data_IF_063298086109
#
_entry.id   IF_063298086109
#
_cell.length_a   1.000
_cell.length_b   1.000
_cell.length_c   1.000
_cell.angle_alpha   90.00
_cell.angle_beta   90.00
_cell.angle_gamma   90.00
#
_symmetry.space_group_name_H-M   'P 1'
#
loop_
_entity.id
_entity.type
_entity.pdbx_description
1 polymer ?
#
# COMPACT_ATOMS: atom_id res chain seq x y z
N UNK A 1 12.75 -13.06 -16.62
CA UNK A 1 13.41 -11.69 -17.21
C UNK A 1 14.66 -12.26 -16.70
N UNK A 2 15.77 -11.38 -17.41
CA UNK A 2 16.85 -11.67 -16.96
C UNK A 2 17.81 -10.81 -16.23
N UNK A 3 18.82 -11.50 -15.33
CA UNK A 3 19.64 -11.06 -14.62
C UNK A 3 20.53 -9.76 -14.83
N UNK A 4 19.91 -8.55 -14.09
CA UNK A 4 20.73 -7.56 -14.29
C UNK A 4 22.27 -7.49 -14.11
N UNK A 5 23.46 -7.22 -15.33
CA UNK A 5 24.77 -7.67 -14.59
C UNK A 5 25.19 -6.15 -14.10
N UNK A 6 25.32 -6.21 -12.67
CA UNK A 6 25.07 -4.71 -12.01
C UNK A 6 26.18 -4.88 -11.08
N UNK A 7 26.90 -6.03 -10.68
CA UNK A 7 27.46 -6.72 -9.62
C UNK A 7 26.95 -6.33 -8.45
N UNK A 8 27.64 -5.77 -7.31
CA UNK A 8 27.37 -5.92 -6.23
C UNK A 8 26.06 -4.49 -5.48
N UNK A 9 25.12 -4.69 -5.30
CA UNK A 9 24.31 -3.38 -4.99
C UNK A 9 25.20 -2.55 -3.74
N UNK A 10 25.58 -1.40 -4.01
CA UNK A 10 26.48 -0.49 -3.10
C UNK A 10 25.71 0.80 -2.27
N UNK A 11 24.53 1.25 -2.79
CA UNK A 11 23.47 1.98 -2.21
C UNK A 11 22.22 2.13 -2.94
N UNK A 12 21.00 2.55 -2.07
CA UNK A 12 20.27 2.66 -2.43
C UNK A 12 19.26 4.02 -2.12
N UNK A 13 18.20 4.47 -2.64
CA UNK A 13 17.32 5.80 -2.54
C UNK A 13 16.12 4.87 -2.76
N UNK A 14 15.12 5.34 -1.90
CA UNK A 14 13.63 6.12 -2.25
C UNK A 14 13.01 7.30 -3.04
N UNK A 15 12.14 6.96 -3.06
CA UNK A 15 11.44 8.18 -3.46
C UNK A 15 10.43 8.60 -2.40
N UNK A 16 10.72 9.72 -2.23
CA UNK A 16 9.72 10.46 -0.78
C UNK A 16 8.26 9.87 -0.71
N UNK A 17 7.25 9.60 -1.93
CA UNK A 17 6.34 8.69 -1.65
C UNK A 17 6.51 7.09 -1.67
N UNK A 18 7.77 6.47 -1.00
CA UNK A 18 7.77 5.33 -1.54
C UNK A 18 7.04 4.66 -2.05
N UNK A 19 7.15 4.96 -3.59
CA UNK A 19 6.46 4.17 -4.91
C UNK A 19 8.08 3.66 -5.32
N UNK A 20 9.02 4.43 -5.78
CA UNK A 20 10.24 3.87 -6.46
C UNK A 20 11.16 3.70 -5.76
N UNK A 21 12.34 2.85 -6.08
CA UNK A 21 13.45 3.02 -5.63
C UNK A 21 14.91 2.74 -6.54
N UNK A 22 15.53 3.48 -6.43
CA UNK A 22 16.64 3.28 -7.39
C UNK A 22 18.10 2.94 -6.84
N UNK A 23 18.44 1.91 -7.05
CA UNK A 23 19.74 1.11 -6.45
C UNK A 23 21.12 1.47 -7.49
N UNK A 24 22.44 1.60 -6.99
CA UNK A 24 23.33 1.31 -7.69
C UNK A 24 24.15 0.09 -7.57
N UNK A 25 24.80 0.02 -8.79
CA UNK A 25 25.64 -1.88 -8.59
C UNK A 25 27.19 -1.18 -8.79
N UNK A 26 27.93 -2.37 -8.48
CA UNK A 26 29.25 -2.11 -8.07
C UNK A 26 30.07 -1.60 -9.49
N UNK A 27 29.24 -2.12 -10.91
CA UNK A 27 29.53 -2.13 -12.05
C UNK A 27 29.52 -0.33 -12.64
N UNK A 28 28.70 0.27 -11.74
CA UNK A 28 28.24 1.60 -12.23
C UNK A 28 26.93 1.76 -12.80
N UNK A 29 26.68 0.43 -13.13
CA UNK A 29 24.89 0.25 -13.57
C UNK A 29 24.04 0.50 -12.44
N UNK A 30 22.89 1.48 -13.09
CA UNK A 30 21.55 1.71 -12.11
C UNK A 30 20.16 1.38 -12.23
N UNK A 31 19.72 0.53 -11.30
CA UNK A 31 18.21 0.28 -11.20
C UNK A 31 17.51 0.78 -10.46
N UNK A 32 16.22 0.37 -11.70
CA UNK A 32 14.88 1.69 -11.14
C UNK A 32 14.01 0.60 -11.03
N UNK A 33 13.50 0.22 -9.70
CA UNK A 33 12.14 -0.39 -9.61
C UNK A 33 11.58 0.24 -8.90
N UNK A 34 9.80 -0.15 -9.49
CA UNK A 34 8.81 0.64 -8.81
C UNK A 34 7.58 -0.80 -8.14
N UNK A 35 7.63 -0.18 -6.96
CA UNK A 35 6.70 -1.04 -5.63
C UNK A 35 5.43 -1.18 -6.45
N UNK A 36 5.15 -2.32 -6.67
CA UNK A 36 3.37 -2.97 -7.88
C UNK A 36 2.86 -3.79 -6.56
N UNK A 37 1.63 -4.07 -6.77
CA UNK A 37 0.93 -4.93 -5.56
C UNK A 37 1.29 -5.39 -4.26
N UNK A 38 0.31 -4.32 -3.56
CA UNK A 38 1.15 -4.44 -2.24
C UNK A 38 -0.21 -5.38 -1.38
N UNK A 39 0.27 -6.04 -1.05
CA UNK A 39 -0.31 -6.98 -0.52
C UNK A 39 -0.03 -7.10 1.49
N UNK A 40 -1.00 -6.59 2.46
CA UNK A 40 -1.04 -6.47 3.53
C UNK A 40 -1.59 -7.51 4.22
N UNK A 41 -1.77 -8.30 6.19
CA UNK A 41 -2.06 -9.06 5.90
C UNK A 41 -1.84 -8.88 7.66
N UNK A 42 -3.34 -9.27 8.33
CA UNK A 42 -3.77 -8.57 10.01
C UNK A 42 -5.00 -9.54 10.10
N UNK A 43 -4.58 -10.32 11.68
CA UNK A 43 -5.68 -10.42 12.06
C UNK A 43 -6.20 -11.58 11.56
N UNK A 44 -5.99 -12.41 10.75
CA UNK A 44 -6.88 -13.27 9.74
C UNK A 44 -7.52 -12.36 8.50
N UNK A 45 -7.34 -11.13 7.97
CA UNK A 45 -7.30 -10.58 6.71
C UNK A 45 -6.24 -10.15 6.11
N UNK A 46 -6.46 -10.40 4.48
CA UNK A 46 -5.38 -10.12 3.94
C UNK A 46 -6.06 -9.12 2.65
N UNK A 47 -5.27 -7.79 2.88
CA UNK A 47 -5.59 -7.06 1.71
C UNK A 47 -4.61 -6.84 0.71
N UNK A 48 -5.43 -6.77 -0.27
CA UNK A 48 -4.76 -6.68 -1.89
C UNK A 48 -5.15 -5.32 -2.55
N UNK A 49 -4.12 -4.51 -3.10
CA UNK A 49 -4.59 -3.54 -3.75
C UNK A 49 -3.99 -3.98 -5.14
N UNK A 50 -5.81 -4.34 -5.69
CA UNK A 50 -5.81 -5.23 -6.73
C UNK A 50 -5.67 -4.68 -8.19
N UNK A 51 -5.89 -2.78 -8.16
CA UNK A 51 -5.85 -1.83 -8.54
C UNK A 51 -5.72 -0.33 -8.66
N UNK A 52 -5.47 0.69 -9.41
CA UNK A 52 -4.94 1.65 -8.63
C UNK A 52 -5.99 2.22 -7.97
N UNK A 53 -7.62 1.68 -7.84
CA UNK A 53 -8.84 2.20 -7.12
C UNK A 53 -9.70 0.86 -6.62
N UNK A 54 -9.06 0.03 -6.59
CA UNK A 54 -9.67 -1.39 -5.93
C UNK A 54 -8.86 -1.74 -4.86
N UNK A 55 -9.32 -2.26 -3.70
CA UNK A 55 -8.77 -3.14 -2.99
C UNK A 55 -9.59 -4.57 -2.68
N UNK A 56 -9.19 -5.71 -2.84
CA UNK A 56 -10.03 -6.88 -2.93
C UNK A 56 -9.47 -7.13 -1.10
N UNK A 57 -10.21 -7.16 -0.67
CA UNK A 57 -10.35 -8.07 0.97
C UNK A 57 -10.51 -9.25 1.00
N UNK A 58 -9.83 -10.41 1.87
CA UNK A 58 -10.14 -12.04 2.34
C UNK A 58 -10.21 -12.05 3.45
N UNK A 59 -11.18 -12.80 4.06
CA UNK A 59 -11.22 -13.29 5.49
C UNK A 59 -10.57 -14.69 5.03
N UNK A 60 -9.46 -14.61 5.47
CA UNK A 60 -8.75 -15.74 5.67
C UNK A 60 -9.26 -17.41 6.29
N UNK A 61 -10.23 -17.38 7.16
CA UNK A 61 -11.27 -17.73 8.51
C UNK A 61 -11.76 -18.91 7.53
N UNK A 62 -12.69 -18.10 6.36
CA UNK A 62 -14.24 -18.42 5.88
C UNK A 62 -13.93 -18.09 4.33
N UNK A 63 -12.93 -17.21 3.86
CA UNK A 63 -12.62 -17.39 2.32
C UNK A 63 -13.69 -16.29 1.86
N UNK A 64 -14.20 -15.50 2.76
CA UNK A 64 -15.37 -14.05 2.61
C UNK A 64 -14.34 -13.65 1.57
N UNK A 65 -14.88 -12.67 1.04
CA UNK A 65 -14.57 -11.92 -0.15
C UNK A 65 -15.34 -10.58 0.02
N UNK A 66 -14.51 -9.47 0.26
CA UNK A 66 -14.64 -8.14 0.13
C UNK A 66 -14.11 -7.08 -0.97
N UNK A 67 -14.71 -6.58 -1.95
CA UNK A 67 -13.82 -5.79 -2.42
C UNK A 67 -14.34 -4.09 -2.59
N UNK A 68 -13.61 -3.24 -2.01
CA UNK A 68 -13.93 -1.61 -2.03
C UNK A 68 -12.86 -0.86 -3.04
N UNK A 69 -14.25 -0.26 -3.58
CA UNK A 69 -13.99 0.76 -5.14
C UNK A 69 -14.00 1.94 -4.25
N UNK A 70 -12.83 2.82 -4.85
CA UNK A 70 -12.51 4.33 -4.78
C UNK A 70 -12.47 5.18 -5.62
N UNK A 71 -13.59 6.56 -5.54
CA UNK A 71 -13.14 7.63 -6.81
C UNK A 71 -11.95 7.52 -7.41
N UNK A 72 -11.04 8.07 -6.16
CA UNK A 72 -9.51 8.66 -6.37
C UNK A 72 -8.52 7.21 -6.54
N UNK A 73 -7.29 7.71 -7.09
CA UNK A 73 -5.88 6.69 -6.51
C UNK A 73 -6.00 7.14 -5.90
N UNK A 74 -5.97 5.53 -5.07
CA UNK A 74 -4.93 4.52 -3.93
C UNK A 74 -3.80 4.89 -3.70
N UNK A 75 -3.31 5.65 -2.71
CA UNK A 75 -1.80 5.95 -3.31
C UNK A 75 -0.95 5.43 -1.83
N UNK A 76 -2.11 4.68 -0.55
CA UNK A 76 -1.16 4.04 0.63
C UNK A 76 -2.47 3.39 1.35
N UNK A 77 -1.91 2.00 1.52
CA UNK A 77 -2.79 1.61 2.54
C UNK A 77 -2.51 1.09 3.68
N UNK A 78 -2.47 0.71 4.92
CA UNK A 78 -2.56 -0.12 5.72
C UNK A 78 -3.28 -1.00 6.55
N UNK A 79 -2.96 -2.28 7.02
CA UNK A 79 -3.95 -2.48 8.02
C UNK A 79 -3.51 -3.09 8.74
N UNK A 80 -4.00 -3.04 10.40
CA UNK A 80 -3.58 -3.08 11.44
C UNK A 80 -4.69 -2.93 12.65
N UNK A 81 -4.65 -3.59 13.47
CA UNK A 81 -5.45 -3.42 14.70
C UNK A 81 -6.91 -3.44 14.19
N UNK A 82 -7.32 -4.67 14.00
CA UNK A 82 -9.13 -4.38 12.98
C UNK A 82 -9.31 -3.46 12.34
N UNK A 83 -8.29 -2.49 11.76
CA UNK A 83 -8.59 -1.63 11.05
C UNK A 83 -8.17 -1.57 9.67
N UNK A 84 -8.94 -1.32 8.58
CA UNK A 84 -8.05 -0.73 7.25
C UNK A 84 -7.78 0.56 6.79
N UNK A 85 -7.07 1.31 6.40
CA UNK A 85 -7.03 2.82 6.22
C UNK A 85 -6.60 2.69 4.92
N UNK A 86 -7.50 3.47 3.92
CA UNK A 86 -6.88 3.49 2.55
C UNK A 86 -6.90 4.92 2.24
N UNK A 87 -5.88 5.40 2.18
CA UNK A 87 -5.53 7.15 1.81
C UNK A 87 -5.35 7.03 0.01
N UNK A 88 -6.48 8.19 0.15
CA UNK A 88 -6.58 8.16 -1.89
C UNK A 88 -5.96 9.77 -2.06
N UNK A 89 -5.95 10.34 -3.12
CA UNK A 89 -5.71 11.29 -3.36
C UNK A 89 -6.19 12.53 -3.05
N UNK A 90 -7.40 12.47 -2.55
CA UNK A 90 -8.32 13.51 -2.09
C UNK A 90 -8.92 13.22 -0.14
N UNK A 91 -8.51 11.67 -0.26
CA UNK A 91 -9.61 11.29 0.98
C UNK A 91 -8.64 10.21 1.56
N UNK A 92 -8.77 10.04 2.95
CA UNK A 92 -8.39 9.11 3.83
C UNK A 92 -9.59 8.74 4.23
N UNK A 93 -9.96 7.15 3.75
CA UNK A 93 -10.84 5.72 4.61
C UNK A 93 -10.47 5.23 5.57
N UNK A 94 -11.26 4.92 6.56
CA UNK A 94 -10.65 4.04 7.78
C UNK A 94 -12.03 2.98 7.77
N UNK A 95 -12.03 1.92 7.40
CA UNK A 95 -12.70 1.03 7.61
C UNK A 95 -12.21 -0.24 9.18
N UNK A 96 -13.66 -0.12 9.45
CA UNK A 96 -13.56 -1.22 10.35
C UNK A 96 -13.42 -2.85 9.49
N UNK A 97 -12.80 -3.80 10.39
CA UNK A 97 -12.48 -5.21 9.41
C UNK A 97 -14.17 -5.97 9.56
N UNK A 98 -15.06 -5.43 10.93
CA UNK A 98 -16.04 -6.16 11.43
C UNK A 98 -17.51 -5.80 10.45
N UNK A 99 -17.23 -4.46 9.76
CA UNK A 99 -18.29 -3.87 8.45
C UNK A 99 -17.35 -2.90 7.65
N UNK A 100 -17.62 -3.05 6.55
CA UNK A 100 -16.10 -2.43 5.13
C UNK A 100 -17.78 -1.74 4.98
N UNK A 101 -18.90 -1.43 5.14
CA UNK A 101 -19.75 -0.57 4.25
C UNK A 101 -20.05 0.41 4.49
N UNK A 102 -19.59 0.94 5.89
CA UNK A 102 -19.60 2.29 6.39
C UNK A 102 -18.19 2.69 7.31
N UNK A 103 -17.57 3.17 5.81
CA UNK A 103 -15.85 3.67 6.79
C UNK A 103 -16.45 5.64 6.97
N UNK A 104 -15.26 6.02 8.14
CA UNK A 104 -14.56 7.19 8.22
C UNK A 104 -14.54 7.50 6.83
N UNK A 105 -14.63 8.47 6.66
CA UNK A 105 -13.77 9.65 5.65
C UNK A 105 -13.78 10.98 5.97
N UNK A 106 -12.19 11.19 6.06
CA UNK A 106 -11.68 12.45 5.83
C UNK A 106 -10.98 13.08 4.63
N UNK A 107 -11.72 14.00 4.49
CA UNK A 107 -11.29 14.93 3.20
C UNK A 107 -9.41 15.21 3.82
N UNK A 108 -8.60 15.25 2.27
CA UNK A 108 -7.08 15.40 2.87
C UNK A 108 -7.04 17.07 1.68
N UNK A 109 -7.15 18.31 2.46
CA UNK A 109 -6.81 19.39 2.05
C UNK A 109 -5.32 19.35 1.84
N UNK A 110 -4.66 18.91 -0.12
CA UNK A 110 -3.66 19.41 -0.52
C UNK A 110 -2.45 18.89 0.30
N UNK A 111 -2.49 17.86 1.04
CA UNK A 111 -1.21 17.23 1.91
C UNK A 111 -0.79 16.20 1.28
N UNK A 112 0.73 16.15 1.18
CA UNK A 112 1.41 15.48 0.94
C UNK A 112 1.72 14.68 1.82
N UNK A 113 0.85 12.86 1.98
CA UNK A 113 1.07 11.98 3.03
C UNK A 113 2.49 11.19 2.85
N UNK A 114 3.07 11.31 3.47
CA UNK A 114 3.97 10.11 3.23
C UNK A 114 4.25 8.72 4.39
N UNK A 115 3.55 8.79 5.18
CA UNK A 115 3.31 7.55 6.41
C UNK A 115 1.77 7.65 6.85
N UNK A 116 1.20 6.46 7.24
CA UNK A 116 0.35 5.99 7.90
C UNK A 116 0.94 5.08 8.89
N UNK A 117 1.02 5.52 10.33
CA UNK A 117 0.95 4.60 11.38
C UNK A 117 -0.40 4.02 12.54
N UNK A 118 -0.49 2.96 12.59
CA UNK A 118 -1.95 2.55 13.44
C UNK A 118 -1.10 1.96 14.67
N UNK A 119 -1.48 2.47 15.72
CA UNK A 119 -1.27 1.38 16.95
C UNK A 119 -2.34 0.99 17.78
N UNK A 120 -2.75 0.54 19.08
CA UNK A 120 -3.34 -0.49 19.82
C UNK A 120 -3.35 0.47 21.04
N UNK A 121 -4.26 0.69 21.50
CA UNK A 121 -3.52 1.44 23.46
C UNK A 121 -3.12 0.58 24.27
#
# INVERSE_FOLDING_TARGET
MQKPNIGSLLDVAWSPDGTNVVAVGATGGVLFAHVSECCLECVGFEAVVSSAKTITITNVRDESKDTLEFRDRILRVSLAYEHLIALTTNQCHIYSVNNFNTPIIVDLKDATISLIIQSQE
#
